data_IF_749531888872
#
_entry.id   IF_749531888872
#
_cell.length_a   1.000
_cell.length_b   1.000
_cell.length_c   1.000
_cell.angle_alpha   90.00
_cell.angle_beta   90.00
_cell.angle_gamma   90.00
#
_symmetry.space_group_name_H-M   'P 1'
#
loop_
_entity.id
_entity.type
_entity.pdbx_description
1 polymer ?
#
# COMPACT_ATOMS: atom_id res chain seq x y z
N UNK A 1 -6.66 2.61 -25.79
CA UNK A 1 -5.23 2.65 -25.34
C UNK A 1 -4.91 1.26 -24.51
N UNK A 2 -4.21 0.81 -24.74
CA UNK A 2 -3.56 -0.02 -23.76
C UNK A 2 -3.03 0.39 -22.71
N UNK A 3 -3.34 -0.12 -21.49
CA UNK A 3 -2.62 0.31 -20.36
C UNK A 3 -1.74 0.22 -19.91
N UNK A 4 -1.09 -0.83 -20.54
CA UNK A 4 0.80 -0.84 -20.87
C UNK A 4 1.00 -0.11 -21.58
N UNK A 5 0.80 0.76 -22.32
CA UNK A 5 1.42 1.71 -23.26
C UNK A 5 1.25 2.94 -21.91
N UNK A 6 0.81 2.93 -21.25
CA UNK A 6 1.10 3.96 -20.60
C UNK A 6 2.30 4.06 -19.48
N UNK A 7 2.86 2.96 -19.46
CA UNK A 7 4.21 3.33 -18.77
C UNK A 7 3.53 3.36 -17.19
N UNK A 8 2.68 2.18 -16.74
CA UNK A 8 2.21 1.77 -15.51
C UNK A 8 3.13 1.56 -14.12
N UNK A 9 3.14 1.87 -12.95
CA UNK A 9 4.08 1.48 -11.99
C UNK A 9 2.95 0.92 -11.17
N UNK A 10 3.47 0.11 -10.47
CA UNK A 10 2.73 -0.95 -9.20
C UNK A 10 3.48 0.05 -7.77
N UNK A 11 2.59 0.51 -7.10
CA UNK A 11 2.99 0.87 -5.97
C UNK A 11 2.34 -0.05 -4.63
N UNK A 12 3.16 -0.73 -4.28
CA UNK A 12 2.96 -2.19 -2.81
C UNK A 12 3.02 -0.86 -1.72
N UNK A 13 1.90 -0.85 -0.75
CA UNK A 13 2.06 0.25 0.54
C UNK A 13 2.15 -0.87 1.17
N UNK A 14 3.15 -0.58 2.54
CA UNK A 14 2.80 -0.86 3.78
C UNK A 14 2.29 -2.66 3.88
N UNK A 15 2.78 -3.48 2.77
CA UNK A 15 2.16 -4.45 2.85
C UNK A 15 3.76 -5.63 3.78
N UNK A 16 3.48 -5.58 4.81
CA UNK A 16 4.44 -6.17 5.90
C UNK A 16 3.88 -7.19 7.07
N UNK A 17 4.70 -7.87 7.67
CA UNK A 17 4.32 -9.32 8.74
C UNK A 17 3.42 -8.43 9.73
N UNK A 18 3.61 -7.49 9.89
CA UNK A 18 3.03 -6.74 11.11
C UNK A 18 1.12 -7.26 11.05
N UNK A 19 0.66 -7.40 9.68
CA UNK A 19 -0.59 -7.16 9.37
C UNK A 19 -0.75 -8.38 9.62
N UNK A 20 -0.05 -9.21 9.79
CA UNK A 20 -0.73 -11.22 9.81
C UNK A 20 -0.96 -11.05 11.03
N UNK A 21 -0.45 -10.61 12.07
CA UNK A 21 -0.93 -10.63 13.42
C UNK A 21 -2.18 -10.24 13.84
N UNK A 22 -2.62 -11.50 14.84
CA UNK A 22 -3.81 -11.02 15.08
C UNK A 22 -4.35 -10.29 16.45
N UNK A 23 -3.03 -9.92 17.04
CA UNK A 23 -3.31 -8.96 18.05
C UNK A 23 -2.89 -7.24 17.39
N UNK A 24 -2.86 -7.24 15.74
CA UNK A 24 -2.48 -5.82 15.35
C UNK A 24 -3.52 -5.11 16.16
N UNK A 25 -3.61 -3.64 16.45
CA UNK A 25 -4.79 -3.08 16.67
C UNK A 25 -5.49 -2.82 16.25
N UNK A 26 -6.85 -2.97 16.45
CA UNK A 26 -8.25 -2.86 16.15
C UNK A 26 -8.73 -4.28 15.89
N UNK A 27 -8.07 -5.65 16.43
CA UNK A 27 -8.49 -6.90 15.95
C UNK A 27 -9.35 -7.31 15.10
N UNK A 28 -10.56 -7.85 14.75
CA UNK A 28 -10.66 -8.01 13.22
C UNK A 28 -10.96 -7.55 11.95
N UNK A 29 -10.03 -7.90 10.89
CA UNK A 29 -10.19 -7.06 9.99
C UNK A 29 -10.96 -7.89 8.67
N UNK A 30 -11.04 -7.18 7.88
CA UNK A 30 -11.98 -7.77 6.86
C UNK A 30 -10.89 -8.43 5.81
N UNK A 31 -11.22 -8.87 4.35
CA UNK A 31 -10.31 -9.21 3.39
C UNK A 31 -9.01 -9.86 3.86
N UNK A 32 -8.97 -11.42 4.49
CA UNK A 32 -8.16 -11.87 4.41
C UNK A 32 -7.29 -12.40 3.53
N UNK A 33 -7.14 -12.13 2.32
CA UNK A 33 -6.72 -12.40 0.65
C UNK A 33 -5.97 -11.24 0.29
N UNK A 34 -5.94 -10.09 1.26
CA UNK A 34 -5.48 -9.29 0.55
C UNK A 34 -3.70 -9.07 -0.09
N UNK A 35 -3.15 -9.66 0.32
CA UNK A 35 -1.33 -9.94 0.45
C UNK A 35 -1.48 -10.83 -0.71
N UNK A 36 -1.88 -12.01 -0.42
CA UNK A 36 -2.27 -13.12 -1.32
C UNK A 36 -2.63 -12.22 -2.68
N UNK A 37 -3.41 -10.98 -2.82
CA UNK A 37 -3.91 -10.94 -4.06
C UNK A 37 -2.71 -9.91 -4.85
N UNK A 38 -2.23 -9.14 -3.69
CA UNK A 38 -1.20 -8.63 -4.25
C UNK A 38 -0.06 -9.01 -4.86
N UNK A 39 0.63 -10.55 -4.37
CA UNK A 39 1.56 -10.97 -4.98
C UNK A 39 0.92 -11.24 -5.88
N UNK A 40 -0.21 -11.91 -6.32
CA UNK A 40 -0.36 -12.26 -7.94
C UNK A 40 -0.32 -10.86 -9.06
N UNK A 41 -0.69 -9.81 -8.23
CA UNK A 41 -0.43 -8.68 -8.98
C UNK A 41 0.88 -8.56 -9.35
N UNK A 42 2.09 -8.02 -8.03
CA UNK A 42 3.01 -8.09 -8.42
C UNK A 42 3.70 -9.04 -8.97
N UNK A 43 3.43 -10.56 -8.98
CA UNK A 43 3.99 -11.41 -10.16
C UNK A 43 3.74 -11.13 -11.98
N UNK A 44 2.34 -10.60 -11.94
CA UNK A 44 2.07 -10.67 -13.24
C UNK A 44 3.00 -8.53 -14.03
N UNK A 45 3.16 -7.74 -12.95
CA UNK A 45 3.70 -6.71 -13.23
C UNK A 45 4.96 -6.95 -13.85
N UNK A 46 5.64 -7.90 -12.92
CA UNK A 46 6.90 -8.92 -13.25
C UNK A 46 7.06 -9.30 -14.31
N UNK A 47 5.66 -10.13 -14.66
CA UNK A 47 6.12 -11.29 -15.93
C UNK A 47 6.06 -9.90 -17.19
N UNK A 48 5.16 -9.02 -16.75
CA UNK A 48 5.88 -7.26 -18.18
C UNK A 48 6.58 -6.59 -17.81
N UNK A 49 7.78 -6.55 -17.07
CA UNK A 49 8.85 -5.96 -16.94
C UNK A 49 8.34 -4.74 -16.77
N UNK A 50 7.00 -4.43 -16.35
CA UNK A 50 6.68 -3.18 -15.69
C UNK A 50 7.21 -2.39 -14.14
N UNK A 51 7.10 -1.01 -14.22
CA UNK A 51 7.28 -0.77 -12.95
C UNK A 51 6.88 -1.09 -11.73
N UNK A 52 8.07 -1.16 -10.66
CA UNK A 52 7.42 -1.87 -9.21
C UNK A 52 8.05 -1.06 -8.03
N UNK A 53 7.22 -0.17 -7.32
CA UNK A 53 7.89 0.17 -6.08
C UNK A 53 7.28 -0.26 -4.57
N UNK A 54 8.00 -0.75 -3.82
CA UNK A 54 7.30 -1.22 -2.73
C UNK A 54 7.76 0.05 -1.50
N UNK A 55 6.94 0.68 -1.46
CA UNK A 55 6.58 1.38 0.00
C UNK A 55 6.63 0.63 1.08
N UNK A 56 7.15 0.73 2.55
CA UNK A 56 7.00 0.05 3.99
C UNK A 56 6.99 1.15 4.63
N UNK A 57 5.97 1.11 5.94
CA UNK A 57 6.14 2.11 6.52
C UNK A 57 7.34 1.72 8.08
N UNK A 58 8.23 2.38 8.56
CA UNK A 58 8.99 2.27 9.84
C UNK A 58 7.72 3.36 10.40
N UNK A 59 7.73 3.03 12.06
CA UNK A 59 7.51 3.55 12.98
C UNK A 59 8.20 3.90 13.63
N UNK A 60 8.05 5.46 14.14
CA UNK A 60 9.21 5.98 15.39
C UNK A 60 8.81 5.60 16.65
N UNK A 61 7.94 4.60 17.17
CA UNK A 61 7.64 4.27 18.33
C UNK A 61 8.01 2.76 18.41
N UNK A 62 9.32 2.56 19.41
CA UNK A 62 10.02 1.85 19.33
C UNK A 62 8.81 0.10 19.80
N UNK A 63 7.56 0.59 20.46
CA UNK A 63 6.50 -0.43 21.01
C UNK A 63 6.08 -1.00 19.63
N UNK A 64 5.85 0.10 18.62
CA UNK A 64 4.93 -0.67 17.42
C UNK A 64 5.42 -1.74 17.05
N UNK A 65 4.87 -2.61 15.89
CA UNK A 65 4.86 -3.74 15.34
C UNK A 65 5.57 -3.75 14.00
N UNK A 66 5.46 -2.55 13.96
CA UNK A 66 5.99 -1.97 12.42
C UNK A 66 7.22 -0.96 12.81
N UNK A 67 7.73 -0.88 14.15
CA UNK A 67 9.27 -0.16 14.08
C UNK A 67 10.44 -1.43 13.59
N UNK A 68 11.35 -0.59 12.89
CA UNK A 68 12.18 -1.43 12.32
C UNK A 68 13.42 -2.32 13.14
N UNK A 69 13.30 -2.71 14.53
CA UNK A 69 13.30 -3.60 15.33
C UNK A 69 12.94 -4.76 15.59
N UNK A 70 11.75 -4.49 14.85
CA UNK A 70 10.29 -5.83 15.00
C UNK A 70 10.66 -6.71 13.59
N UNK A 71 10.04 -8.01 14.03
CA UNK A 71 9.75 -8.92 12.90
C UNK A 71 8.72 -8.50 12.06
N UNK A 72 7.65 -7.67 12.25
CA UNK A 72 6.65 -7.44 11.60
C UNK A 72 7.14 -6.22 10.93
N UNK A 73 8.09 -5.59 11.10
CA UNK A 73 8.49 -4.63 10.20
C UNK A 73 9.11 -5.44 8.59
N UNK A 74 9.21 -6.53 8.37
CA UNK A 74 9.82 -7.02 7.31
C UNK A 74 8.37 -7.18 6.07
N UNK A 75 8.96 -7.38 4.95
CA UNK A 75 7.62 -7.11 3.82
C UNK A 75 7.09 -8.92 4.26
N UNK A 76 6.04 -8.99 3.81
CA UNK A 76 4.77 -10.29 3.86
C UNK A 76 5.73 -10.82 2.48
N UNK A 77 5.77 -12.53 2.87
CA UNK A 77 6.44 -13.42 2.19
C UNK A 77 6.08 -13.41 0.54
N UNK A 78 4.77 -12.96 0.48
CA UNK A 78 3.78 -13.00 -0.54
C UNK A 78 4.62 -11.45 -1.56
N UNK A 79 5.16 -10.55 -1.07
CA UNK A 79 5.46 -9.51 -2.18
C UNK A 79 6.92 -9.21 -1.74
N UNK A 80 7.83 -10.12 -1.49
CA UNK A 80 9.36 -9.57 -1.02
C UNK A 80 10.12 -9.36 -2.41
N UNK A 81 10.68 -8.06 -1.76
CA UNK A 81 11.35 -7.20 -3.20
C UNK A 81 12.27 -8.09 -3.82
N UNK A 82 12.52 -8.43 -5.13
CA UNK A 82 13.70 -9.26 -6.03
C UNK A 82 14.52 -8.47 -7.11
N UNK A 83 15.45 -8.77 -7.35
CA UNK A 83 16.11 -7.68 -7.86
C UNK A 83 16.75 -6.59 -7.73
N UNK A 84 16.61 -5.35 -8.93
CA UNK A 84 16.37 -3.95 -8.21
C UNK A 84 15.26 -3.40 -8.24
N UNK A 85 13.92 -3.80 -7.61
CA UNK A 85 12.87 -3.24 -7.16
C UNK A 85 12.81 -2.71 -6.63
N UNK A 86 12.39 -0.82 -6.23
CA UNK A 86 12.79 -0.08 -6.10
C UNK A 86 11.76 -0.36 -4.37
N UNK A 87 12.64 0.35 -2.95
CA UNK A 87 11.75 0.05 -1.86
C UNK A 87 12.04 1.45 -1.25
N UNK A 88 11.43 1.78 -0.90
CA UNK A 88 11.23 3.36 -0.19
C UNK A 88 10.73 2.79 1.33
N UNK A 89 11.07 3.67 2.01
CA UNK A 89 10.90 4.01 3.59
C UNK A 89 10.13 5.04 4.20
N UNK A 90 8.51 4.82 4.51
CA UNK A 90 7.90 6.40 4.87
C UNK A 90 7.77 5.79 6.87
N UNK A 91 7.39 7.38 7.22
CA UNK A 91 7.08 7.73 8.56
C UNK A 91 5.97 8.08 8.74
N UNK A 92 5.55 8.57 7.81
CA UNK A 92 3.67 8.74 7.74
C UNK A 92 2.71 8.51 6.98
N UNK A 93 1.79 8.41 7.32
CA UNK A 93 0.78 7.75 6.14
C UNK A 93 1.01 7.48 4.72
N UNK A 94 1.00 8.97 4.08
CA UNK A 94 1.67 9.34 2.50
C UNK A 94 2.65 8.62 2.45
N UNK A 95 2.84 7.91 1.27
CA UNK A 95 4.06 7.26 0.44
C UNK A 95 4.95 8.47 -0.18
N UNK A 96 4.34 9.57 -0.37
CA UNK A 96 4.92 10.85 -0.99
C UNK A 96 5.59 11.51 0.02
N UNK A 97 5.55 11.04 1.69
CA UNK A 97 6.06 12.31 1.88
C UNK A 97 7.36 11.72 2.99
N UNK A 98 8.62 12.76 2.78
CA UNK A 98 9.44 11.96 3.29
C UNK A 98 10.39 10.79 2.60
N UNK A 99 9.99 10.68 1.50
CA UNK A 99 10.25 9.29 0.09
C UNK A 99 11.37 10.06 -0.75
N UNK A 100 10.62 10.86 -1.75
CA UNK A 100 11.08 10.92 -2.69
C UNK A 100 10.39 10.62 -4.11
N UNK A 101 9.25 9.95 -3.40
CA UNK A 101 8.69 9.15 -4.44
C UNK A 101 8.00 9.94 -6.16
N UNK A 102 7.47 10.83 -5.60
CA UNK A 102 7.05 11.94 -7.02
C UNK A 102 7.94 12.47 -7.94
N UNK A 103 9.40 12.66 -7.16
CA UNK A 103 10.76 12.96 -8.04
C UNK A 103 10.78 11.62 -8.51
N UNK A 104 11.11 10.69 -8.18
CA UNK A 104 11.56 9.19 -8.79
C UNK A 104 10.44 8.90 -9.86
N UNK A 105 9.00 8.89 -9.77
CA UNK A 105 8.12 8.77 -10.68
C UNK A 105 8.18 9.75 -12.38
N UNK A 106 8.77 10.89 -11.45
CA UNK A 106 8.82 11.76 -12.51
C UNK A 106 9.55 11.53 -13.45
N UNK A 107 10.73 11.27 -12.98
CA UNK A 107 12.13 10.68 -13.66
C UNK A 107 12.12 9.57 -14.44
N UNK A 108 11.35 8.96 -14.43
CA UNK A 108 11.05 7.82 -15.04
C UNK A 108 9.57 8.23 -15.67
N UNK A 109 9.28 9.28 -15.99
CA UNK A 109 8.32 9.19 -16.64
C UNK A 109 6.60 8.67 -16.51
N UNK A 110 6.69 7.88 -15.29
CA UNK A 110 5.32 7.43 -14.73
C UNK A 110 4.25 8.34 -14.48
N UNK A 111 3.08 8.46 -15.04
CA UNK A 111 2.12 9.04 -14.69
C UNK A 111 0.82 8.36 -14.68
N UNK A 112 0.51 7.30 -14.51
CA UNK A 112 0.06 5.89 -14.11
C UNK A 112 0.01 5.42 -12.98
N UNK A 113 -0.90 5.16 -12.23
CA UNK A 113 -0.03 4.53 -10.76
C UNK A 113 -0.99 3.40 -10.53
N UNK A 114 -0.76 2.36 -9.88
CA UNK A 114 -1.93 1.19 -9.68
C UNK A 114 -1.35 1.16 -7.86
N UNK A 115 -2.19 1.17 -7.12
CA UNK A 115 -1.81 1.03 -5.66
C UNK A 115 -2.77 -0.50 -5.19
N UNK A 116 -1.62 -0.58 -4.47
CA UNK A 116 -2.30 -2.12 -4.06
C UNK A 116 -1.33 -1.98 -2.29
N UNK A 117 -2.28 -2.62 -1.01
CA UNK A 117 -1.71 -2.43 0.28
C UNK A 117 -2.35 -2.56 1.32
N UNK A 118 -1.88 -2.05 2.22
CA UNK A 118 -2.40 -1.76 3.72
C UNK A 118 -1.93 -0.50 4.82
N UNK A 119 -2.90 -0.07 4.92
CA UNK A 119 -4.73 -0.35 5.20
C UNK A 119 -5.53 0.38 4.55
N UNK A 120 -6.51 0.37 4.20
CA UNK A 120 -7.56 0.70 3.29
C UNK A 120 -7.80 2.45 4.05
N UNK A 121 -8.03 2.43 5.38
CA UNK A 121 -8.56 3.99 5.67
C UNK A 121 -7.72 4.41 6.24
N UNK A 122 -6.04 4.35 6.01
CA UNK A 122 -4.72 5.17 6.75
C UNK A 122 -3.89 5.10 5.08
N UNK A 123 -2.89 4.27 5.66
CA UNK A 123 -1.84 5.03 4.13
C UNK A 123 -2.70 4.57 2.78
N UNK A 124 -3.15 3.82 2.37
CA UNK A 124 -3.84 3.64 0.90
C UNK A 124 -4.59 4.57 1.03
N UNK A 125 -5.60 5.11 1.34
CA UNK A 125 -6.31 6.86 1.18
C UNK A 125 -5.77 7.41 1.18
N UNK A 126 -4.93 7.63 1.97
CA UNK A 126 -3.66 8.86 2.09
C UNK A 126 -2.95 8.59 0.83
N UNK A 127 -2.42 7.92 0.51
CA UNK A 127 -1.65 7.72 -0.88
C UNK A 127 -2.26 7.68 -2.05
N UNK A 128 -3.69 7.69 -1.95
CA UNK A 128 -4.34 7.58 -3.17
C UNK A 128 -4.69 9.07 -3.30
N UNK A 129 -5.08 9.79 -2.46
CA UNK A 129 -5.34 10.85 -2.74
C UNK A 129 -4.43 11.84 -2.85
N UNK A 130 -3.34 11.49 -2.08
CA UNK A 130 -2.17 12.09 -2.59
C UNK A 130 -1.58 12.36 -4.43
N UNK A 131 -1.85 10.98 -4.45
CA UNK A 131 -1.40 10.56 -6.00
C UNK A 131 -2.24 11.60 -7.00
N UNK A 132 -3.59 11.67 -6.39
CA UNK A 132 -4.71 12.29 -7.42
C UNK A 132 -4.53 13.66 -7.64
N UNK A 133 -3.88 14.70 -6.34
CA UNK A 133 -3.58 15.62 -5.79
C UNK A 133 -2.42 15.80 -6.60
N UNK A 134 -1.31 15.33 -6.88
CA UNK A 134 -0.02 15.53 -7.51
C UNK A 134 -0.49 15.00 -8.99
N UNK A 135 -1.69 15.13 -9.30
CA UNK A 135 -2.00 14.67 -10.85
C UNK A 135 -1.46 13.05 -11.62
N UNK A 136 -1.46 12.54 -10.91
CA UNK A 136 -1.28 10.82 -11.40
C UNK A 136 -2.69 10.32 -11.52
N UNK A 137 -2.84 9.80 -13.04
CA UNK A 137 -4.00 8.81 -12.82
C UNK A 137 -3.74 7.39 -12.18
N UNK A 138 -4.61 7.55 -10.79
CA UNK A 138 -4.48 6.33 -9.92
C UNK A 138 -5.60 5.22 -10.18
N UNK A 139 -5.40 4.25 -9.80
CA UNK A 139 -6.09 3.05 -9.71
C UNK A 139 -6.29 2.64 -8.11
N UNK A 140 -7.01 2.14 -7.50
CA UNK A 140 -7.23 1.26 -6.35
C UNK A 140 -7.88 0.02 -6.71
N UNK A 141 -6.87 -1.32 -6.45
CA UNK A 141 -7.48 -2.58 -6.27
C UNK A 141 -7.97 -3.01 -5.35
N UNK A 142 -9.69 -2.92 -5.30
CA UNK A 142 -10.20 -2.82 -4.47
C UNK A 142 -9.76 -4.72 -3.57
N UNK A 143 -9.60 -5.40 -4.09
CA UNK A 143 -9.38 -7.06 -4.08
C UNK A 143 -8.12 -7.21 -2.64
N UNK A 144 -7.34 -6.03 -3.18
CA UNK A 144 -5.90 -6.11 -2.32
C UNK A 144 -5.74 -5.28 -1.37
N UNK A 145 -6.47 -4.71 -0.80
CA UNK A 145 -6.63 -3.81 0.28
C UNK A 145 -7.27 -4.19 1.37
N UNK A 146 -7.29 -4.07 2.61
CA UNK A 146 -8.01 -4.57 4.08
C UNK A 146 -7.81 -3.43 4.99
N UNK A 147 -8.84 -3.30 6.07
CA UNK A 147 -8.56 -2.56 6.95
C UNK A 147 -8.98 -3.54 8.32
N UNK A 148 -9.23 -2.92 9.59
CA UNK A 148 -9.22 -3.63 10.70
C UNK A 148 -10.80 -2.92 11.36
N UNK A 149 -11.09 -3.42 12.19
CA UNK A 149 -11.97 -2.36 12.53
C UNK A 149 -11.44 -1.23 13.88
N UNK A 150 -12.14 -0.59 13.83
CA UNK A 150 -12.11 0.95 14.31
C UNK A 150 -13.46 1.07 15.28
N UNK A 151 -12.69 1.61 16.89
CA UNK A 151 -13.52 2.14 17.76
C UNK A 151 -13.92 3.24 17.25
N UNK A 152 -15.94 3.51 17.16
CA UNK A 152 -15.91 5.06 17.54
C UNK A 152 -15.37 6.03 18.52
N UNK A 153 -15.83 7.32 18.30
CA UNK A 153 -15.94 7.98 19.85
C UNK A 153 -17.08 7.90 20.60
N UNK A 154 -18.06 7.11 20.51
CA UNK A 154 -18.99 6.28 21.18
C UNK A 154 -18.79 5.07 21.76
N UNK A 155 -17.36 4.90 21.38
CA UNK A 155 -16.91 3.38 21.79
C UNK A 155 -17.88 2.26 20.89
N UNK A 156 -18.59 2.95 20.24
CA UNK A 156 -19.11 1.83 18.92
C UNK A 156 -17.92 1.18 17.77
N UNK A 157 -17.95 -0.12 17.51
CA UNK A 157 -17.05 -0.61 16.93
C UNK A 157 -17.89 -0.08 15.38
N UNK A 158 -16.67 1.25 15.09
CA UNK A 158 -16.96 1.20 13.38
C UNK A 158 -16.53 0.32 12.65
N UNK A 159 -17.65 -0.97 11.51
CA UNK A 159 -17.31 -0.91 10.48
C UNK A 159 -17.06 -0.12 9.24
N UNK A 160 -15.51 0.33 9.37
CA UNK A 160 -15.17 1.01 7.60
C UNK A 160 -15.93 0.42 6.63
N UNK A 161 -16.59 0.73 6.01
CA UNK A 161 -17.06 0.03 4.74
C UNK A 161 -15.93 -0.36 3.54
N UNK A 162 -16.59 -0.69 2.77
CA UNK A 162 -15.69 -1.08 1.03
C UNK A 162 -15.18 0.33 0.97
N UNK A 163 -14.10 0.49 0.34
CA UNK A 163 -13.69 1.54 -0.78
C UNK A 163 -15.21 2.20 -1.56
N UNK A 164 -15.17 3.15 -1.20
CA UNK A 164 -16.35 3.53 -2.09
C UNK A 164 -16.05 3.64 -3.59
N UNK A 165 -16.30 3.24 -4.33
CA UNK A 165 -15.87 3.28 -6.02
C UNK A 165 -16.17 4.58 -6.40
N UNK A 166 -15.24 5.36 -6.50
CA UNK A 166 -14.38 6.95 -7.24
C UNK A 166 -15.11 6.67 -8.56
N UNK A 167 -16.10 6.87 -9.31
CA UNK A 167 -16.81 6.88 -10.23
C UNK A 167 -16.07 7.82 -10.95
N UNK A 168 -15.68 8.05 -11.62
CA UNK A 168 -14.84 9.00 -12.53
C UNK A 168 -15.92 9.59 -13.73
#
# INVERSE_FOLDING_TARGET
MDFINKNPALLLIDIQKAFLDKDYPGGKRNNHNAELICGKILEKWRELGLNVIHVRHSSTNPNSKLHESKPGFEFNDYVKPKGNEMILTKHVNSAFIGTGLDGILKSFNINTLVIVGMTTNHCISTSVRMAGNLGYETFLINDSTACYNTIGLDLSLIHISEPTRQAS
#
